data_IF_564110502705
#
_entry.id   IF_564110502705
#
_cell.length_a   1.000
_cell.length_b   1.000
_cell.length_c   1.000
_cell.angle_alpha   90.00
_cell.angle_beta   90.00
_cell.angle_gamma   90.00
#
_symmetry.space_group_name_H-M   'P 1'
#
loop_
_entity.id
_entity.type
_entity.pdbx_description
1 polymer ?
#
# COMPACT_ATOMS: atom_id res chain seq x y z
N UNK A 1 -19.51 -38.26 6.84
CA UNK A 1 -18.22 -36.96 6.38
C UNK A 1 -19.45 -36.18 5.14
N UNK A 2 -20.27 -36.31 5.01
CA UNK A 2 -21.21 -35.18 4.09
C UNK A 2 -22.10 -34.30 4.65
N UNK A 3 -22.32 -34.65 6.13
CA UNK A 3 -23.46 -33.85 7.02
C UNK A 3 -22.74 -32.32 7.76
N UNK A 4 -21.31 -32.81 7.76
CA UNK A 4 -21.01 -32.38 8.08
C UNK A 4 -19.72 -30.81 7.30
N UNK A 5 -19.86 -30.85 6.46
CA UNK A 5 -19.17 -30.21 5.17
C UNK A 5 -20.53 -28.98 5.25
N UNK A 6 -21.43 -29.68 4.78
CA UNK A 6 -22.35 -28.83 4.54
C UNK A 6 -22.93 -27.88 5.23
N UNK A 7 -23.43 -28.16 6.48
CA UNK A 7 -23.47 -27.50 7.79
C UNK A 7 -21.84 -26.24 8.01
N UNK A 8 -20.85 -26.72 8.09
CA UNK A 8 -20.01 -25.42 7.94
C UNK A 8 -20.16 -24.48 6.56
N UNK A 9 -20.39 -25.37 5.42
CA UNK A 9 -20.65 -24.39 4.37
C UNK A 9 -22.12 -23.25 4.68
N UNK A 10 -22.52 -23.95 5.01
CA UNK A 10 -23.88 -22.66 5.61
C UNK A 10 -23.95 -21.85 6.66
N UNK A 11 -23.05 -22.05 7.46
CA UNK A 11 -22.34 -21.45 8.31
C UNK A 11 -21.47 -20.20 7.67
N UNK A 12 -20.46 -20.40 6.78
CA UNK A 12 -19.55 -19.17 6.25
C UNK A 12 -20.55 -18.80 5.28
N UNK A 13 -21.23 -19.10 4.61
CA UNK A 13 -22.21 -18.98 3.82
C UNK A 13 -23.60 -17.47 3.96
N UNK A 14 -23.81 -17.88 5.50
CA UNK A 14 -24.99 -17.71 6.41
C UNK A 14 -24.29 -16.87 7.39
N UNK A 15 -23.25 -16.59 7.53
CA UNK A 15 -22.09 -15.39 8.19
C UNK A 15 -21.60 -14.40 7.17
N UNK A 16 -21.77 -14.42 5.92
CA UNK A 16 -21.54 -13.82 4.64
C UNK A 16 -23.20 -13.07 4.06
N UNK A 17 -23.81 -13.99 4.25
CA UNK A 17 -25.56 -13.62 3.93
C UNK A 17 -26.58 -13.00 5.41
N UNK A 18 -26.15 -13.11 6.74
CA UNK A 18 -27.27 -13.19 7.70
C UNK A 18 -26.73 -11.13 7.89
N UNK A 19 -27.32 -10.32 7.05
CA UNK A 19 -27.91 -9.18 7.68
C UNK A 19 -27.04 -8.45 8.13
N UNK A 20 -26.18 -7.45 7.65
CA UNK A 20 -25.80 -5.98 7.65
C UNK A 20 -24.21 -6.15 7.10
N UNK A 21 -23.99 -6.48 5.57
CA UNK A 21 -22.69 -6.00 4.75
C UNK A 21 -23.18 -4.72 4.41
N UNK A 22 -22.82 -3.37 5.14
CA UNK A 22 -22.60 -2.26 4.32
C UNK A 22 -21.28 -2.78 3.46
N UNK A 23 -21.74 -2.99 1.65
CA UNK A 23 -21.02 -3.45 0.85
C UNK A 23 -19.49 -2.26 0.85
N UNK A 24 -19.21 -1.36 1.69
CA UNK A 24 -18.27 -0.50 1.66
C UNK A 24 -17.70 -0.58 3.31
N UNK A 25 -16.25 -0.85 3.51
CA UNK A 25 -16.03 -0.84 4.54
C UNK A 25 -14.21 -0.23 4.60
N UNK A 26 -14.51 0.92 5.69
CA UNK A 26 -13.29 2.01 5.80
C UNK A 26 -12.11 1.02 6.40
N UNK A 27 -10.97 1.29 5.69
CA UNK A 27 -9.93 0.13 6.33
C UNK A 27 -8.83 1.26 7.60
N UNK A 28 -9.08 2.18 6.85
CA UNK A 28 -8.40 3.61 7.52
C UNK A 28 -9.09 4.84 7.54
N UNK A 29 -8.27 6.16 8.10
CA UNK A 29 -9.10 7.52 7.47
C UNK A 29 -8.97 8.10 6.05
N UNK A 30 -7.77 7.10 5.49
CA UNK A 30 -7.67 7.65 4.23
C UNK A 30 -7.83 6.95 3.21
N UNK A 31 -9.06 5.39 3.02
CA UNK A 31 -8.72 4.72 2.40
C UNK A 31 -10.10 3.57 2.62
N UNK A 32 -10.95 3.37 1.94
CA UNK A 32 -12.23 2.82 1.73
C UNK A 32 -12.26 1.19 0.87
N UNK A 33 -12.79 0.09 1.43
CA UNK A 33 -13.12 -1.26 0.18
C UNK A 33 -14.53 -1.52 0.14
N UNK A 34 -14.70 -1.60 -1.32
CA UNK A 34 -15.61 -1.71 -1.60
C UNK A 34 -15.72 -3.27 -2.51
N UNK A 35 -15.84 -4.44 -1.40
CA UNK A 35 -15.93 -6.06 -1.10
C UNK A 35 -18.22 -6.64 -1.39
N UNK A 36 -18.49 -5.57 -2.05
CA UNK A 36 -19.56 -5.99 -2.78
C UNK A 36 -19.56 -7.05 -3.61
N UNK A 37 -20.65 -8.02 -3.37
CA UNK A 37 -21.00 -9.00 -5.07
C UNK A 37 -21.17 -8.49 -6.24
N UNK A 38 -20.21 -9.10 -6.81
CA UNK A 38 -19.65 -8.60 -8.48
C UNK A 38 -20.88 -9.26 -9.29
N UNK A 39 -21.67 -10.22 -8.78
CA UNK A 39 -22.54 -11.26 -9.37
C UNK A 39 -23.57 -12.43 -8.08
N UNK A 40 -23.51 -13.26 -8.54
CA UNK A 40 -24.55 -13.84 -7.93
C UNK A 40 -23.49 -15.14 -7.20
N UNK A 41 -23.09 -15.55 -6.33
CA UNK A 41 -22.50 -17.15 -5.83
C UNK A 41 -22.80 -17.64 -6.62
N UNK A 42 -21.67 -18.75 -7.09
CA UNK A 42 -21.44 -19.61 -8.20
C UNK A 42 -21.48 -20.95 -7.54
N UNK A 43 -22.51 -21.87 -7.32
CA UNK A 43 -22.25 -23.42 -6.23
C UNK A 43 -21.55 -24.62 -7.04
N UNK A 44 -20.69 -24.83 -6.96
CA UNK A 44 -20.09 -26.34 -7.89
C UNK A 44 -20.63 -27.48 -6.52
N UNK A 45 -19.84 -28.21 -7.31
CA UNK A 45 -19.89 -29.98 -6.32
C UNK A 45 -19.24 -29.82 -5.25
N UNK A 46 -18.21 -28.67 -5.34
CA UNK A 46 -16.81 -29.57 -4.72
C UNK A 46 -17.16 -27.81 -3.64
N UNK A 47 -17.09 -27.15 -4.12
CA UNK A 47 -16.75 -25.52 -3.77
C UNK A 47 -17.60 -24.52 -3.96
N UNK A 48 -17.52 -23.41 -3.53
CA UNK A 48 -18.55 -22.62 -4.10
C UNK A 48 -17.99 -20.74 -4.09
N UNK A 49 -17.70 -20.17 -5.41
CA UNK A 49 -16.99 -18.89 -5.59
C UNK A 49 -17.79 -17.85 -5.36
N UNK A 50 -17.10 -16.72 -4.63
CA UNK A 50 -18.05 -15.49 -4.27
C UNK A 50 -16.82 -14.68 -5.19
N UNK A 51 -17.61 -13.69 -6.05
CA UNK A 51 -16.51 -13.23 -6.76
C UNK A 51 -16.75 -11.88 -6.36
N UNK A 52 -16.10 -10.64 -5.14
CA UNK A 52 -16.21 -9.68 -4.89
C UNK A 52 -15.52 -8.77 -5.61
N UNK A 53 -16.13 -7.51 -5.84
CA UNK A 53 -15.26 -6.45 -6.35
C UNK A 53 -13.89 -6.34 -6.12
N UNK A 54 -13.64 -5.86 -4.57
CA UNK A 54 -12.64 -5.85 -4.23
C UNK A 54 -11.71 -4.43 -5.07
N UNK A 55 -12.49 -3.36 -4.51
CA UNK A 55 -11.95 -1.98 -5.31
C UNK A 55 -11.76 -0.80 -4.08
N UNK A 56 -10.21 -0.76 -4.04
CA UNK A 56 -10.21 0.50 -2.84
C UNK A 56 -10.46 1.97 -3.71
N UNK A 57 -10.66 2.98 -2.95
CA UNK A 57 -11.39 3.82 -2.76
C UNK A 57 -10.70 4.86 -1.51
N UNK A 58 -10.09 6.34 -1.85
CA UNK A 58 -10.15 7.21 -0.83
C UNK A 58 -11.28 7.81 0.00
N UNK A 59 -11.14 7.65 1.22
CA UNK A 59 -11.82 8.14 1.97
C UNK A 59 -13.24 8.85 1.47
N UNK A 60 -14.05 9.04 1.68
CA UNK A 60 -15.09 9.77 1.42
C UNK A 60 -14.88 10.13 0.18
N UNK A 61 -14.58 9.71 -0.93
CA UNK A 61 -14.52 10.20 -2.45
C UNK A 61 -14.05 8.99 -3.38
N UNK A 62 -15.29 8.10 -3.72
CA UNK A 62 -15.54 7.05 -4.69
C UNK A 62 -14.98 7.51 -6.05
N UNK A 63 -13.74 8.20 -5.97
CA UNK A 63 -13.71 8.33 -7.78
C UNK A 63 -13.11 7.14 -8.42
N UNK A 64 -12.80 6.88 -9.69
CA UNK A 64 -12.68 5.57 -9.50
C UNK A 64 -11.04 5.51 -10.27
N UNK A 65 -10.12 4.41 -9.75
CA UNK A 65 -8.95 4.04 -10.51
C UNK A 65 -8.99 4.18 -11.80
N UNK A 66 -7.70 4.67 -12.15
CA UNK A 66 -7.56 4.65 -14.08
C UNK A 66 -7.31 3.31 -14.42
N UNK A 67 -7.36 2.22 -13.63
CA UNK A 67 -6.78 0.49 -14.14
C UNK A 67 -8.05 0.23 -14.18
N UNK A 68 -7.72 -0.85 -14.82
CA UNK A 68 -8.66 -1.81 -15.57
C UNK A 68 -8.45 -3.33 -14.68
N UNK A 69 -9.92 -4.15 -14.19
CA UNK A 69 -9.71 -5.25 -14.13
C UNK A 69 -9.53 -5.84 -14.64
N UNK A 70 -8.74 -6.98 -14.67
CA UNK A 70 -8.45 -8.43 -15.61
C UNK A 70 -8.97 -9.61 -14.74
N UNK A 71 -9.28 -10.52 -15.77
CA UNK A 71 -9.26 -11.58 -15.06
C UNK A 71 -8.49 -12.25 -14.88
N UNK A 72 -8.67 -13.27 -13.48
CA UNK A 72 -7.87 -14.03 -13.49
C UNK A 72 -8.36 -15.55 -12.46
N UNK A 73 -7.61 -16.35 -12.28
CA UNK A 73 -8.14 -18.06 -11.95
C UNK A 73 -7.53 -18.26 -10.80
N UNK A 74 -8.05 -19.22 -10.35
CA UNK A 74 -7.82 -19.68 -9.02
C UNK A 74 -7.18 -21.23 -9.28
N UNK A 75 -6.38 -21.90 -9.04
CA UNK A 75 -6.15 -22.97 -9.42
C UNK A 75 -6.59 -23.69 -8.49
N UNK A 76 -7.29 -24.34 -8.90
CA UNK A 76 -7.94 -25.58 -7.95
C UNK A 76 -7.18 -26.45 -6.88
N UNK A 77 -7.41 -26.18 -6.34
CA UNK A 77 -6.52 -26.54 -4.92
C UNK A 77 -7.69 -27.13 -4.10
N UNK A 78 -7.61 -28.00 -3.32
CA UNK A 78 -8.90 -28.76 -2.39
C UNK A 78 -8.09 -29.07 -0.81
N UNK A 79 -7.26 -28.66 -0.93
CA UNK A 79 -6.42 -28.84 0.47
C UNK A 79 -6.71 -27.73 1.63
N UNK A 80 -7.07 -26.92 1.60
CA UNK A 80 -8.00 -25.65 2.11
C UNK A 80 -9.43 -25.21 2.31
N UNK A 81 -10.41 -25.06 3.34
CA UNK A 81 -11.18 -25.17 3.24
C UNK A 81 -11.76 -23.33 2.78
N UNK A 82 -11.37 -22.31 2.58
CA UNK A 82 -11.25 -21.14 1.86
C UNK A 82 -10.34 -20.54 1.40
N UNK A 83 -10.10 -20.22 -0.12
CA UNK A 83 -9.21 -19.78 -0.88
C UNK A 83 -9.72 -18.29 -0.92
N UNK A 84 -8.51 -17.03 -1.12
CA UNK A 84 -8.97 -16.03 -1.05
C UNK A 84 -8.04 -15.59 -2.43
N UNK A 85 -8.43 -14.74 -3.22
CA UNK A 85 -7.56 -14.47 -4.31
C UNK A 85 -7.38 -13.10 -4.21
N UNK A 86 -6.53 -12.07 -4.80
CA UNK A 86 -6.72 -10.99 -4.94
C UNK A 86 -6.10 -10.38 -5.98
N UNK A 87 -6.99 -10.08 -7.21
CA UNK A 87 -5.95 -8.88 -8.13
C UNK A 87 -4.86 -8.00 -8.29
N UNK A 88 -4.65 -8.13 -9.17
CA UNK A 88 -3.83 -6.75 -9.41
C UNK A 88 -4.31 -5.53 -9.21
N UNK A 89 -5.47 -5.21 -9.95
CA UNK A 89 -6.53 -4.17 -9.68
C UNK A 89 -7.02 -3.97 -8.31
N UNK A 90 -7.19 -4.75 -7.38
CA UNK A 90 -7.04 -4.50 -5.68
C UNK A 90 -6.07 -3.63 -5.24
N UNK A 91 -4.76 -4.30 -5.86
CA UNK A 91 -3.82 -3.36 -5.35
C UNK A 91 -3.19 -2.20 -5.86
N UNK A 92 -3.92 -2.26 -7.23
CA UNK A 92 -3.49 -0.76 -7.65
C UNK A 92 -4.54 0.14 -7.45
N UNK A 93 -5.91 -0.13 -7.48
CA UNK A 93 -7.01 0.74 -6.81
C UNK A 93 -6.53 1.20 -5.57
N UNK A 94 -5.70 0.22 -4.70
CA UNK A 94 -5.17 0.34 -3.06
C UNK A 94 -4.40 1.81 -3.32
N UNK A 95 -3.27 1.42 -4.16
CA UNK A 95 -1.86 2.07 -4.45
C UNK A 95 -2.72 3.70 -4.47
N UNK A 96 -3.65 4.03 -6.08
CA UNK A 96 -4.26 4.99 -6.34
C UNK A 96 -5.08 5.82 -5.46
N UNK A 97 -5.40 5.20 -4.46
CA UNK A 97 -6.29 5.77 -3.31
C UNK A 97 -5.38 6.15 -2.26
N UNK A 98 -4.34 5.43 -1.94
CA UNK A 98 -3.50 6.22 -0.68
C UNK A 98 -3.04 7.18 -1.26
N UNK A 99 -2.24 7.48 -2.80
CA UNK A 99 -1.66 8.17 -3.65
C UNK A 99 -2.80 9.22 -3.47
N UNK A 100 -3.90 9.51 -3.61
CA UNK A 100 -4.76 10.44 -4.24
C UNK A 100 -4.78 11.24 -2.61
N UNK A 101 -4.77 10.65 -1.48
CA UNK A 101 -5.07 11.09 -0.35
C UNK A 101 -3.59 11.80 0.33
N UNK A 102 -2.66 11.15 -0.08
CA UNK A 102 -1.35 12.27 0.39
C UNK A 102 -0.81 11.12 1.11
N UNK A 103 -1.26 9.98 0.96
CA UNK A 103 -0.07 9.09 2.22
C UNK A 103 1.31 8.57 1.80
N UNK A 104 2.04 9.25 0.40
CA UNK A 104 3.19 9.23 -0.16
C UNK A 104 4.36 10.30 -0.01
N UNK A 105 3.13 11.72 0.49
CA UNK A 105 4.26 12.79 0.81
C UNK A 105 4.39 12.62 2.19
N UNK A 106 5.65 12.43 2.60
CA UNK A 106 6.16 12.13 4.20
C UNK A 106 6.66 13.51 4.46
N UNK A 107 7.05 13.95 5.71
CA UNK A 107 7.84 15.19 6.37
C UNK A 107 8.48 14.25 7.65
N UNK A 108 10.06 13.68 6.78
CA UNK A 108 10.42 13.69 8.63
C UNK A 108 11.62 14.44 9.37
N UNK A 109 10.60 14.82 9.83
CA UNK A 109 10.98 16.05 10.90
C UNK A 109 12.05 16.22 11.79
N UNK A 110 12.94 17.30 12.55
CA UNK A 110 13.80 16.70 13.25
C UNK A 110 14.54 16.33 14.15
N UNK A 111 13.22 15.85 14.93
CA UNK A 111 13.55 14.56 15.94
C UNK A 111 14.24 13.63 15.64
N UNK A 112 13.78 13.06 14.71
CA UNK A 112 14.02 11.81 13.93
C UNK A 112 15.57 12.31 13.15
N UNK A 113 15.62 12.74 12.45
CA UNK A 113 16.83 13.27 11.81
C UNK A 113 18.43 13.09 12.98
N UNK A 114 17.60 13.74 14.24
CA UNK A 114 18.61 14.11 15.08
C UNK A 114 19.16 12.58 15.60
N UNK A 115 17.95 12.11 15.84
CA UNK A 115 18.33 10.51 16.52
C UNK A 115 19.47 9.68 15.49
N UNK A 116 19.34 9.55 13.97
CA UNK A 116 20.25 9.21 12.96
C UNK A 116 21.48 10.14 13.31
N UNK A 117 21.56 11.62 13.08
CA UNK A 117 22.42 12.68 13.44
C UNK A 117 22.76 12.71 11.83
N UNK A 118 21.99 12.68 11.70
CA UNK A 118 21.83 13.36 10.15
C UNK A 118 21.64 15.33 10.22
N UNK A 119 22.75 15.65 9.68
CA UNK A 119 22.90 17.31 9.53
C UNK A 119 23.68 17.45 8.72
N UNK A 120 23.70 18.92 8.36
CA UNK A 120 24.30 19.48 7.38
C UNK A 120 25.93 19.39 7.01
N UNK A 121 26.47 18.67 8.19
CA UNK A 121 27.95 17.86 8.15
C UNK A 121 28.14 17.03 7.71
N UNK A 122 27.26 16.24 7.48
CA UNK A 122 27.37 14.52 6.94
C UNK A 122 27.51 15.33 5.46
N UNK A 123 26.50 16.34 4.66
CA UNK A 123 25.91 16.30 3.40
C UNK A 123 27.40 17.19 3.14
N UNK A 124 27.90 18.38 3.46
CA UNK A 124 29.22 19.00 3.56
C UNK A 124 30.59 17.89 2.83
N UNK A 125 30.82 16.78 3.79
CA UNK A 125 31.44 16.01 3.23
C UNK A 125 31.24 15.44 1.42
N UNK A 126 30.52 15.27 1.28
CA UNK A 126 29.72 14.29 -0.16
C UNK A 126 29.67 15.72 -1.03
N UNK A 127 28.91 17.02 -0.73
CA UNK A 127 28.32 17.94 -1.50
C UNK A 127 28.76 19.33 -1.39
N UNK A 128 30.47 19.54 -1.75
CA UNK A 128 30.71 20.42 -1.78
C UNK A 128 30.43 22.09 -1.63
N UNK A 129 28.88 22.05 -2.35
CA UNK A 129 27.90 23.24 -2.37
C UNK A 129 27.39 23.34 -1.11
N UNK A 130 26.91 22.49 -0.23
CA UNK A 130 26.61 22.82 0.97
C UNK A 130 27.44 23.08 2.17
N UNK A 131 28.58 22.85 1.88
CA UNK A 131 29.89 23.59 2.74
C UNK A 131 29.90 24.57 2.73
N UNK A 132 29.78 25.33 1.28
CA UNK A 132 30.31 27.25 1.24
C UNK A 132 28.74 27.39 2.16
N UNK A 133 27.40 27.03 2.56
CA UNK A 133 26.26 27.77 3.10
C UNK A 133 26.25 27.31 4.52
N UNK A 134 27.46 25.95 5.38
CA UNK A 134 27.56 25.55 6.57
C UNK A 134 28.66 25.71 7.09
N UNK A 135 28.73 26.93 7.51
CA UNK A 135 30.25 27.03 8.70
C UNK A 135 29.87 26.29 10.19
N UNK A 136 28.13 26.38 10.01
CA UNK A 136 28.23 25.33 11.50
C UNK A 136 27.24 24.79 11.08
N UNK A 137 26.84 23.39 11.26
CA UNK A 137 26.18 22.11 11.36
C UNK A 137 24.48 22.83 11.74
N UNK A 138 23.77 22.64 11.08
CA UNK A 138 22.12 22.92 11.02
C UNK A 138 21.31 21.40 10.87
N UNK A 139 20.67 21.31 12.24
CA UNK A 139 19.82 20.35 11.41
C UNK A 139 18.90 20.34 9.86
N UNK A 140 18.64 18.89 9.83
CA UNK A 140 18.05 18.84 8.70
C UNK A 140 16.92 18.07 8.71
N UNK A 141 15.38 18.44 8.09
CA UNK A 141 14.54 18.05 7.55
C UNK A 141 14.22 17.07 6.02
N UNK A 142 13.78 16.06 6.16
CA UNK A 142 13.62 15.21 4.58
C UNK A 142 12.49 15.55 4.07
N UNK A 143 11.54 15.68 3.34
CA UNK A 143 10.48 16.13 2.42
C UNK A 143 10.71 14.70 1.70
N UNK A 144 9.63 13.78 1.46
CA UNK A 144 9.86 12.65 0.79
C UNK A 144 8.12 13.03 -0.14
N UNK A 145 8.69 12.95 -1.34
CA UNK A 145 7.57 13.22 -2.24
C UNK A 145 7.30 11.86 -3.18
N UNK A 146 6.14 11.41 -3.31
CA UNK A 146 5.56 10.55 -5.02
C UNK A 146 5.76 11.49 -5.98
N UNK A 147 6.35 11.67 -6.99
CA UNK A 147 6.16 11.93 -8.51
C UNK A 147 4.85 11.49 -9.07
N UNK A 148 4.88 10.09 -9.24
CA UNK A 148 3.42 9.37 -9.67
C UNK A 148 2.89 8.06 -8.68
N UNK A 149 1.91 7.92 -9.39
CA UNK A 149 0.98 6.50 -8.32
C UNK A 149 2.02 5.63 -8.36
N UNK A 150 2.22 4.82 -6.88
CA UNK A 150 3.41 3.39 -7.05
C UNK A 150 2.72 2.83 -7.82
N UNK A 151 3.11 2.02 -8.93
CA UNK A 151 2.67 0.51 -9.51
C UNK A 151 2.87 -0.19 -9.22
N UNK A 152 1.72 -1.20 -8.61
CA UNK A 152 2.28 -2.79 -8.13
C UNK A 152 1.50 -3.32 -9.08
N UNK A 153 2.67 -4.51 -9.56
CA UNK A 153 2.53 -5.85 -10.40
C UNK A 153 2.18 -7.02 -9.41
N UNK A 154 1.56 -7.96 -10.16
CA UNK A 154 1.59 -9.01 -9.76
C UNK A 154 2.32 -10.12 -10.89
N UNK A 155 3.52 -10.88 -10.44
CA UNK A 155 4.39 -11.57 -11.29
C UNK A 155 4.07 -12.91 -10.80
N UNK A 156 4.98 -13.91 -11.60
CA UNK A 156 4.53 -15.03 -11.17
C UNK A 156 5.75 -15.42 -9.93
N UNK A 157 4.95 -16.34 -9.01
CA UNK A 157 5.42 -16.31 -7.46
C UNK A 157 5.75 -14.90 -7.20
N UNK A 158 5.83 -13.22 -7.40
CA UNK A 158 6.14 -12.08 -6.56
C UNK A 158 4.97 -11.12 -6.94
N UNK A 159 4.94 -10.40 -5.89
CA UNK A 159 4.53 -9.00 -5.99
C UNK A 159 5.56 -8.35 -6.48
N UNK A 160 5.86 -7.05 -7.18
CA UNK A 160 6.55 -5.87 -7.49
C UNK A 160 5.89 -5.00 -7.48
N UNK A 161 6.71 -3.94 -6.68
CA UNK A 161 6.35 -2.31 -6.48
C UNK A 161 7.33 -1.71 -6.69
N UNK A 162 6.90 -0.51 -7.77
CA UNK A 162 7.69 0.25 -8.30
C UNK A 162 7.03 1.82 -7.59
N UNK A 163 7.99 2.51 -7.33
CA UNK A 163 8.26 3.72 -6.56
C UNK A 163 9.29 4.81 -7.27
N UNK A 164 8.34 5.88 -8.10
CA UNK A 164 9.54 6.81 -8.46
C UNK A 164 9.13 7.70 -7.05
N UNK A 165 9.72 8.68 -6.99
CA UNK A 165 9.91 10.13 -5.93
C UNK A 165 10.95 11.01 -6.26
N UNK A 166 11.16 11.71 -5.14
CA UNK A 166 12.05 12.67 -4.76
C UNK A 166 11.81 12.85 -3.19
N UNK A 167 12.64 13.40 -2.83
CA UNK A 167 13.66 13.77 -1.42
C UNK A 167 13.60 14.79 -1.07
N UNK A 168 13.72 16.07 -1.09
CA UNK A 168 14.30 17.15 -0.92
C UNK A 168 14.82 17.11 0.38
N UNK A 169 15.88 17.55 0.58
CA UNK A 169 16.68 17.95 1.70
C UNK A 169 16.78 18.78 2.16
N UNK A 170 16.20 19.90 3.18
CA UNK A 170 16.13 21.04 3.68
C UNK A 170 17.08 21.54 5.20
N UNK A 171 17.73 23.04 4.97
CA UNK A 171 18.12 22.87 6.35
C UNK A 171 17.33 23.57 7.31
N UNK A 172 17.55 23.56 8.41
CA UNK A 172 17.08 24.06 9.22
C UNK A 172 17.55 25.52 10.17
N UNK A 173 17.63 26.53 9.60
CA UNK A 173 17.84 27.59 9.99
C UNK A 173 17.90 28.33 11.38
N UNK A 174 18.78 29.00 12.25
CA UNK A 174 18.33 29.66 13.60
C UNK A 174 17.15 30.22 13.80
N UNK A 175 16.58 30.81 12.60
CA UNK A 175 15.12 31.74 12.44
C UNK A 175 14.04 30.62 12.32
N UNK A 176 13.88 29.33 12.52
CA UNK A 176 13.08 28.50 12.15
C UNK A 176 12.70 28.88 10.75
N UNK A 177 13.25 29.32 9.98
CA UNK A 177 13.13 28.93 8.66
C UNK A 177 14.00 27.61 7.66
N UNK A 178 13.30 26.68 6.84
CA UNK A 178 14.07 26.04 5.92
C UNK A 178 14.60 26.80 4.56
N UNK A 179 15.60 26.06 4.74
CA UNK A 179 16.43 26.41 3.18
C UNK A 179 16.51 24.78 2.73
N UNK A 180 16.06 24.89 1.25
CA UNK A 180 16.18 23.52 0.63
C UNK A 180 18.37 24.12 -0.24
N UNK A 181 18.72 22.10 0.07
CA UNK A 181 20.12 22.33 -0.01
C UNK A 181 19.99 21.57 -1.40
N UNK A 182 19.61 20.81 -1.85
CA UNK A 182 19.39 19.51 -2.80
C UNK A 182 18.14 18.66 -2.94
N UNK A 183 17.54 18.22 -4.09
CA UNK A 183 16.24 16.94 -4.15
C UNK A 183 17.36 16.14 -4.87
N UNK A 184 16.88 15.28 -4.37
CA UNK A 184 16.84 13.39 -4.96
C UNK A 184 16.26 12.90 -5.28
N UNK A 185 16.11 12.42 -6.99
CA UNK A 185 15.07 11.62 -7.36
C UNK A 185 15.43 10.10 -7.08
N UNK A 186 14.24 9.75 -6.59
CA UNK A 186 14.38 8.07 -6.30
C UNK A 186 13.63 7.26 -7.06
N UNK A 187 14.06 6.34 -8.02
CA UNK A 187 13.65 5.40 -8.56
C UNK A 187 13.29 4.05 -7.87
N UNK A 188 12.65 3.00 -7.34
CA UNK A 188 13.37 2.29 -6.64
C UNK A 188 12.22 1.05 -6.70
N UNK A 189 12.68 -0.24 -6.69
CA UNK A 189 12.20 -1.43 -6.95
C UNK A 189 12.20 -2.38 -6.00
N UNK A 190 11.00 -2.74 -5.57
CA UNK A 190 11.21 -4.07 -3.99
C UNK A 190 9.83 -4.81 -4.78
N UNK A 191 10.48 -6.00 -4.08
CA UNK A 191 9.66 -6.85 -4.16
C UNK A 191 8.79 -7.26 -2.54
N UNK A 192 7.14 -7.50 -2.71
CA UNK A 192 6.08 -7.64 -1.58
C UNK A 192 6.06 -9.09 -1.56
N UNK A 193 6.09 -9.65 -0.34
CA UNK A 193 5.40 -10.81 0.36
C UNK A 193 4.67 -10.52 1.39
N UNK A 194 3.33 -11.41 0.44
CA UNK A 194 1.48 -11.59 1.34
C UNK A 194 1.70 -12.31 2.29
N UNK A 195 1.27 -12.16 3.88
CA UNK A 195 0.46 -13.30 4.38
C UNK A 195 -0.48 -12.79 4.96
N UNK A 196 -1.45 -13.63 5.73
CA UNK A 196 -2.60 -13.48 6.72
C UNK A 196 -2.34 -13.66 7.80
N UNK A 197 -2.17 -13.26 8.39
CA UNK A 197 -2.25 -12.95 10.51
C UNK A 197 -3.48 -12.32 11.09
N UNK A 198 -3.83 -12.88 12.13
CA UNK A 198 -4.99 -12.02 12.36
C UNK A 198 -6.26 -12.17 12.29
N UNK A 199 -6.53 -12.66 10.69
CA UNK A 199 -7.59 -12.24 9.68
C UNK A 199 -7.47 -10.89 8.83
N UNK A 200 -6.12 -10.08 8.81
CA UNK A 200 -5.52 -9.19 7.96
C UNK A 200 -4.42 -9.52 7.20
N UNK A 201 -4.86 -9.05 5.91
CA UNK A 201 -3.72 -9.33 4.55
C UNK A 201 -2.73 -8.61 5.51
N UNK A 202 -1.60 -8.79 5.22
CA UNK A 202 -0.29 -8.20 5.95
C UNK A 202 0.65 -8.11 4.48
N UNK A 203 1.10 -6.62 4.37
CA UNK A 203 2.13 -6.60 3.40
C UNK A 203 3.69 -6.48 3.84
N UNK A 204 4.63 -7.45 3.17
CA UNK A 204 5.85 -7.30 4.14
C UNK A 204 6.79 -6.59 2.84
N UNK A 205 7.75 -5.26 2.88
CA UNK A 205 7.92 -5.25 1.34
C UNK A 205 9.75 -5.02 1.68
N UNK A 206 10.49 -5.97 0.85
CA UNK A 206 11.46 -6.50 0.64
C UNK A 206 12.37 -5.36 -0.26
N UNK A 207 13.21 -4.68 -0.19
CA UNK A 207 14.01 -3.57 -0.69
C UNK A 207 14.97 -4.31 -1.49
N UNK A 208 14.96 -4.65 -2.74
CA UNK A 208 16.17 -5.55 -3.32
C UNK A 208 17.82 -4.26 -3.23
N UNK A 209 18.64 -4.92 -2.99
CA UNK A 209 19.76 -4.71 -2.35
C UNK A 209 20.68 -4.05 -4.01
#
# INVERSE_FOLDING_TARGET
LCIHKIISMFFVIFCVLSTTLTAIMQIDDLAEVDYSLSGLPTVFQTFIDLDLKGVVFPAGNHTDSPYMAASFTIPDHSDSMLYLAFSEYFFQSSSFAYYTAGAFNMTIADETCSFFNINTEIFSSIIPEVAKYSVTPYPVMLKLMSAEIPIISLQQDSFMVEIQGSVEVLAILPDSTTQSLFTLNIAANTSISLNIFDQKLMGSLCLNR
#
